data_IF_864397251026
#
_entry.id   IF_864397251026
#
_cell.length_a   1.000
_cell.length_b   1.000
_cell.length_c   1.000
_cell.angle_alpha   90.00
_cell.angle_beta   90.00
_cell.angle_gamma   90.00
#
_symmetry.space_group_name_H-M   'P 1'
#
loop_
_entity.id
_entity.type
_entity.pdbx_description
1 polymer ?
#
# COMPACT_ATOMS: atom_id res chain seq x y z
N UNK A 1 11.51 -20.84 -19.46
CA UNK A 1 12.11 -20.72 -19.75
C UNK A 1 13.33 -20.88 -18.77
N UNK A 2 14.46 -21.67 -19.34
CA UNK A 2 15.72 -21.50 -17.88
C UNK A 2 16.39 -20.11 -18.16
N UNK A 3 16.58 -19.79 -16.62
CA UNK A 3 17.18 -18.53 -16.40
C UNK A 3 16.41 -17.73 -16.64
N UNK A 4 15.45 -17.67 -16.84
CA UNK A 4 14.52 -15.95 -16.47
C UNK A 4 14.16 -16.16 -14.88
N UNK A 5 14.45 -14.72 -14.47
CA UNK A 5 14.12 -13.94 -13.81
C UNK A 5 12.74 -13.86 -13.10
N UNK A 6 12.21 -14.48 -12.12
CA UNK A 6 10.67 -14.47 -11.62
C UNK A 6 10.76 -13.08 -10.57
N UNK A 7 9.76 -12.32 -11.39
CA UNK A 7 9.90 -10.81 -10.50
C UNK A 7 8.28 -11.30 -10.01
N UNK A 8 8.25 -11.09 -8.69
CA UNK A 8 7.20 -11.25 -7.90
C UNK A 8 6.69 -9.24 -8.14
N UNK A 9 4.95 -9.11 -7.64
CA UNK A 9 4.46 -7.97 -7.80
C UNK A 9 3.15 -7.96 -6.69
N UNK A 10 3.35 -6.75 -6.96
CA UNK A 10 1.63 -6.51 -5.86
C UNK A 10 0.50 -6.29 -7.16
N UNK A 11 -0.50 -6.15 -6.95
CA UNK A 11 -1.90 -5.81 -7.05
C UNK A 11 -2.21 -4.58 -8.37
N UNK A 12 -0.73 -3.75 -8.73
CA UNK A 12 -0.81 -3.29 -9.85
C UNK A 12 0.58 -2.99 -10.78
N UNK A 13 0.60 -2.30 -11.45
CA UNK A 13 1.59 -1.98 -12.35
C UNK A 13 2.27 -1.34 -11.62
N UNK A 14 2.48 -0.39 -11.10
CA UNK A 14 3.73 0.24 -10.38
C UNK A 14 3.85 -0.38 -8.95
N UNK A 15 3.49 -1.55 -8.27
CA UNK A 15 4.04 -2.42 -6.90
C UNK A 15 4.72 -3.34 -8.17
N UNK A 16 4.31 -3.97 -9.02
CA UNK A 16 5.50 -5.10 -10.13
C UNK A 16 6.62 -4.10 -10.79
N UNK A 17 6.18 -2.87 -10.41
CA UNK A 17 8.23 -1.88 -11.19
C UNK A 17 9.01 -2.05 -10.33
N UNK A 18 7.96 -1.66 -8.98
CA UNK A 18 9.48 -1.89 -7.59
C UNK A 18 10.37 -3.08 -7.49
N UNK A 19 9.62 -4.08 -8.09
CA UNK A 19 10.36 -5.18 -7.69
C UNK A 19 11.27 -5.23 -9.13
N UNK A 20 10.62 -5.35 -10.05
CA UNK A 20 11.43 -5.19 -11.56
C UNK A 20 12.65 -4.18 -11.45
N UNK A 21 12.36 -2.92 -10.83
CA UNK A 21 13.63 -2.07 -11.28
C UNK A 21 14.57 -2.13 -9.56
N UNK A 22 14.35 -2.91 -8.73
CA UNK A 22 15.05 -3.40 -7.85
C UNK A 22 15.91 -4.58 -8.41
N UNK A 23 15.47 -5.69 -9.26
CA UNK A 23 16.18 -6.75 -10.28
C UNK A 23 17.06 -6.27 -11.07
N UNK A 24 16.62 -4.79 -11.56
CA UNK A 24 17.76 -4.21 -12.47
C UNK A 24 18.65 -3.90 -12.02
N UNK A 25 18.76 -3.25 -10.46
CA UNK A 25 19.92 -2.92 -9.74
C UNK A 25 19.71 -1.66 -9.28
N UNK A 26 18.36 -0.65 -9.67
CA UNK A 26 17.90 0.64 -9.11
C UNK A 26 18.02 0.38 -7.45
N UNK A 27 18.29 1.09 -6.73
CA UNK A 27 18.11 1.12 -5.21
C UNK A 27 18.19 2.57 -4.58
N UNK A 28 17.36 3.30 -5.47
CA UNK A 28 16.93 5.06 -4.98
C UNK A 28 15.92 4.80 -6.02
N UNK A 29 14.53 4.70 -5.40
CA UNK A 29 13.00 4.41 -6.09
C UNK A 29 12.21 5.33 -5.03
N UNK A 30 11.87 6.32 -5.82
CA UNK A 30 10.97 7.64 -5.46
C UNK A 30 9.65 7.21 -5.78
N UNK A 31 8.68 6.80 -4.81
CA UNK A 31 7.31 6.77 -5.13
C UNK A 31 6.22 8.47 -4.96
N UNK A 32 5.69 8.79 -5.86
CA UNK A 32 4.84 9.69 -6.02
C UNK A 32 3.32 8.88 -6.57
N UNK A 33 2.52 10.08 -5.63
CA UNK A 33 0.67 8.90 -6.20
C UNK A 33 0.30 8.16 -6.04
N UNK A 34 0.49 7.53 -4.68
CA UNK A 34 0.06 6.67 -4.27
C UNK A 34 -1.00 6.82 -3.53
N UNK A 35 -2.03 7.21 -3.50
CA UNK A 35 -3.15 6.91 -2.46
C UNK A 35 -3.62 5.89 -1.78
N UNK A 36 -4.36 5.43 -2.85
CA UNK A 36 -5.11 4.56 -2.27
C UNK A 36 -6.37 4.37 -1.91
N UNK A 37 -6.62 5.75 -1.73
CA UNK A 37 -7.91 6.56 -1.24
C UNK A 37 -8.57 7.00 -2.06
N UNK A 38 -9.89 8.12 -1.56
CA UNK A 38 -10.48 9.12 -2.63
C UNK A 38 -11.49 9.78 -1.81
N UNK A 39 -11.89 10.67 -2.39
CA UNK A 39 -12.46 11.72 -1.74
C UNK A 39 -13.84 10.63 -0.98
N UNK A 40 -14.59 11.62 -0.42
CA UNK A 40 -15.79 10.89 0.50
C UNK A 40 -16.88 10.76 -0.87
N UNK A 41 -17.78 9.67 -0.92
CA UNK A 41 -18.65 9.46 -2.16
C UNK A 41 -19.68 9.95 -2.16
N UNK A 42 -20.42 10.43 -2.60
CA UNK A 42 -21.53 11.18 -3.04
C UNK A 42 -22.87 9.93 -2.60
N UNK A 43 -23.84 10.79 -1.85
CA UNK A 43 -25.14 9.93 -2.02
C UNK A 43 -25.44 8.81 -2.53
N UNK A 44 -25.75 9.23 -3.84
CA UNK A 44 -25.80 7.83 -4.73
C UNK A 44 -24.83 6.82 -5.42
N UNK A 45 -23.08 7.68 -5.23
CA UNK A 45 -22.35 5.96 -5.37
C UNK A 45 -22.27 5.47 -3.66
N UNK A 46 -22.74 5.98 -3.00
CA UNK A 46 -22.46 4.93 -1.22
C UNK A 46 -23.85 4.07 -1.35
N UNK A 47 -24.82 4.26 -2.53
CA UNK A 47 -25.69 3.25 -3.08
C UNK A 47 -25.09 1.91 -3.75
N UNK A 48 -24.19 2.40 -4.30
CA UNK A 48 -23.46 1.40 -5.67
C UNK A 48 -22.69 0.31 -4.58
N UNK A 49 -23.19 -1.07 -5.26
CA UNK A 49 -22.46 -2.27 -4.68
C UNK A 49 -21.48 -2.91 -5.73
N UNK A 50 -20.91 -4.22 -5.15
CA UNK A 50 -19.26 -4.82 -6.30
C UNK A 50 -20.19 -5.45 -7.57
N UNK A 51 -21.71 -5.22 -7.70
CA UNK A 51 -22.13 -6.70 -8.55
C UNK A 51 -22.67 -7.72 -8.02
N UNK A 52 -23.04 -8.55 -9.13
CA UNK A 52 -22.88 -10.32 -9.03
C UNK A 52 -21.49 -10.71 -9.37
N UNK A 53 -21.36 -11.24 -8.23
CA UNK A 53 -20.27 -11.72 -7.65
C UNK A 53 -20.40 -13.24 -8.75
N UNK A 54 -19.45 -13.73 -9.55
CA UNK A 54 -19.44 -15.59 -9.87
C UNK A 54 -19.78 -16.29 -8.52
N UNK A 55 -20.46 -17.42 -8.03
CA UNK A 55 -20.40 -18.07 -7.57
C UNK A 55 -21.23 -17.43 -6.39
N UNK A 56 -22.11 -16.84 -6.22
CA UNK A 56 -23.65 -16.25 -5.55
C UNK A 56 -23.48 -15.75 -4.32
N UNK A 57 -21.92 -14.93 -4.49
CA UNK A 57 -21.79 -13.84 -3.14
C UNK A 57 -22.24 -13.00 -3.31
N UNK A 58 -23.20 -12.66 -2.19
CA UNK A 58 -23.76 -11.76 -1.28
C UNK A 58 -23.02 -9.99 -2.26
N UNK A 59 -23.57 -9.83 -3.04
CA UNK A 59 -23.18 -7.77 -3.39
C UNK A 59 -22.65 -7.09 -1.66
N UNK A 60 -21.31 -6.72 -2.26
CA UNK A 60 -20.95 -5.69 -0.98
C UNK A 60 -20.91 -4.00 -1.16
N UNK A 61 -20.69 -3.12 -0.26
CA UNK A 61 -20.87 -1.69 0.04
C UNK A 61 -19.87 -1.67 -1.55
N UNK A 62 -19.56 -0.83 -2.88
CA UNK A 62 -18.54 -0.62 -3.33
C UNK A 62 -17.29 0.45 -2.42
N UNK A 63 -17.76 1.37 -1.79
CA UNK A 63 -17.06 1.92 -0.91
C UNK A 63 -16.67 1.84 0.86
N UNK A 64 -16.04 1.85 1.00
CA UNK A 64 -15.37 1.70 2.74
C UNK A 64 -14.93 2.56 3.14
N UNK A 65 -14.87 2.62 4.60
CA UNK A 65 -14.00 3.35 5.39
C UNK A 65 -12.82 2.89 6.20
N UNK A 66 -11.97 3.00 6.37
CA UNK A 66 -10.55 2.72 6.75
C UNK A 66 -10.03 3.28 7.72
N UNK A 67 -9.77 2.77 9.31
CA UNK A 67 -9.13 4.16 9.96
C UNK A 67 -7.79 3.72 9.93
N UNK A 68 -6.73 4.62 9.38
CA UNK A 68 -5.58 4.67 9.71
C UNK A 68 -5.35 6.22 10.81
N UNK A 69 -4.18 5.28 11.75
CA UNK A 69 -3.92 6.87 12.58
C UNK A 69 -4.96 7.10 13.45
N UNK A 70 -5.51 7.86 13.46
CA UNK A 70 -6.74 8.52 14.15
C UNK A 70 -7.35 9.17 13.11
N UNK A 71 -7.55 8.62 11.66
CA UNK A 71 -8.10 9.62 10.69
C UNK A 71 -9.00 8.08 10.00
N UNK A 72 -9.78 8.96 9.40
CA UNK A 72 -10.68 8.33 8.30
C UNK A 72 -11.07 8.30 7.18
N UNK A 73 -10.54 6.98 6.23
CA UNK A 73 -10.53 7.33 4.72
C UNK A 73 -11.15 6.38 4.00
N UNK A 74 -12.04 6.68 2.76
CA UNK A 74 -12.72 6.25 1.81
C UNK A 74 -11.85 5.57 0.95
N UNK A 75 -12.02 4.48 0.42
CA UNK A 75 -11.08 3.51 -0.35
C UNK A 75 -12.55 2.39 -1.15
N UNK A 76 -12.04 1.73 -2.07
CA UNK A 76 -12.70 0.48 -2.34
C UNK A 76 -11.72 -0.64 -2.02
N UNK A 77 -12.59 -2.16 -2.40
CA UNK A 77 -12.02 -3.18 -1.90
C UNK A 77 -10.41 -3.84 -2.80
N UNK A 78 -10.46 -3.02 -4.22
CA UNK A 78 -9.15 -3.00 -4.86
C UNK A 78 -8.02 -2.29 -4.27
N UNK A 79 -8.44 -0.55 -3.95
CA UNK A 79 -7.86 0.53 -3.53
C UNK A 79 -6.74 0.03 -1.82
N UNK A 80 -7.91 -1.11 -1.40
CA UNK A 80 -6.99 -1.26 0.02
C UNK A 80 -6.36 -2.23 -0.29
N UNK A 81 -6.53 -3.41 -1.21
CA UNK A 81 -5.53 -3.86 -1.26
C UNK A 81 -4.18 -4.18 -1.91
N UNK A 82 -4.60 -2.90 -2.76
CA UNK A 82 -3.29 -2.10 -3.15
C UNK A 82 -2.10 -1.68 -1.92
N UNK A 83 -3.27 -1.07 -0.87
CA UNK A 83 -2.85 -0.44 0.04
C UNK A 83 -2.08 -1.95 1.55
N UNK A 84 -2.77 -2.49 0.99
CA UNK A 84 -1.84 -3.93 1.94
C UNK A 84 -0.32 -4.40 0.99
N UNK A 85 -0.76 -4.23 -0.10
CA UNK A 85 0.58 -4.31 -0.84
C UNK A 85 2.46 -3.44 -0.54
N UNK A 86 1.29 -2.09 -0.25
CA UNK A 86 2.27 -1.08 -0.31
C UNK A 86 2.80 -1.34 1.10
N UNK A 87 2.04 -1.65 2.03
CA UNK A 87 2.30 -1.61 3.88
C UNK A 87 3.65 -3.31 3.49
N UNK A 88 3.42 -3.72 2.61
CA UNK A 88 4.02 -5.32 2.56
C UNK A 88 5.45 -4.94 2.19
N UNK A 89 5.33 -4.00 1.15
CA UNK A 89 6.58 -3.36 0.44
C UNK A 89 7.40 -2.75 1.30
N UNK A 90 6.62 -1.43 2.04
CA UNK A 90 7.24 -0.51 3.00
C UNK A 90 7.95 -1.84 4.01
N UNK A 91 7.30 -2.60 4.29
CA UNK A 91 8.31 -3.53 5.36
C UNK A 91 9.21 -4.71 5.11
N UNK A 92 9.29 -4.50 3.62
CA UNK A 92 10.09 -5.29 3.60
C UNK A 92 11.74 -5.10 3.58
N UNK A 93 12.10 -6.03 4.63
CA UNK A 93 13.82 -5.88 4.03
C UNK A 93 14.73 -5.79 3.12
N UNK A 94 14.46 -6.61 2.48
CA UNK A 94 15.18 -6.31 1.01
C UNK A 94 15.08 -5.04 0.37
N UNK A 95 14.04 -4.59 0.95
CA UNK A 95 14.20 -2.92 0.10
C UNK A 95 14.41 -1.76 1.12
N UNK A 96 14.57 -1.96 2.46
CA UNK A 96 15.37 -0.88 3.50
C UNK A 96 16.32 -0.08 2.99
N UNK A 97 15.70 1.20 2.69
CA UNK A 97 16.65 2.53 2.29
C UNK A 97 16.85 2.13 0.76
N UNK A 98 15.55 1.49 0.03
CA UNK A 98 15.42 1.37 -1.67
C UNK A 98 14.30 2.66 -1.52
N UNK A 99 13.61 2.43 -1.04
CA UNK A 99 12.31 3.17 -1.50
C UNK A 99 12.12 4.52 -0.08
N UNK A 100 11.39 5.63 -1.14
CA UNK A 100 11.34 6.78 -0.27
C UNK A 100 9.95 7.05 -0.98
N UNK A 101 9.19 7.49 0.07
CA UNK A 101 7.55 7.86 -0.50
C UNK A 101 7.40 8.98 -0.20
N UNK A 102 6.93 10.01 -1.27
CA UNK A 102 6.20 11.09 -1.26
C UNK A 102 4.96 11.50 -1.22
N UNK A 103 4.39 12.05 -0.14
CA UNK A 103 2.71 12.20 -0.35
C UNK A 103 2.54 12.90 1.09
N UNK A 104 1.55 13.45 0.62
CA UNK A 104 0.42 14.03 2.51
C UNK A 104 -0.96 13.86 2.22
N UNK A 105 -1.20 13.47 3.48
CA UNK A 105 -2.73 13.70 3.86
C UNK A 105 -3.38 12.70 2.91
N UNK A 106 -2.92 11.11 2.70
CA UNK A 106 -3.24 10.06 2.39
C UNK A 106 -3.23 9.10 2.63
N UNK A 107 -4.05 7.80 3.03
CA UNK A 107 -4.03 6.39 3.37
C UNK A 107 -2.60 5.76 3.86
N UNK A 108 -1.69 6.07 2.39
CA UNK A 108 -0.57 5.61 2.21
C UNK A 108 0.78 6.18 2.85
N UNK A 109 0.46 7.65 2.80
CA UNK A 109 1.38 8.62 3.60
C UNK A 109 1.40 7.92 4.90
N UNK A 110 0.26 7.93 5.54
CA UNK A 110 0.10 7.58 6.87
C UNK A 110 0.74 5.93 7.25
N UNK A 111 0.54 5.07 6.46
CA UNK A 111 1.26 3.71 6.38
C UNK A 111 2.80 4.24 6.66
N UNK A 112 3.23 4.81 5.81
CA UNK A 112 4.61 4.88 5.47
C UNK A 112 4.92 6.04 6.92
N UNK A 113 4.19 6.32 7.58
CA UNK A 113 4.75 7.64 8.39
C UNK A 113 4.95 6.67 9.80
N UNK A 114 3.80 5.67 9.76
CA UNK A 114 3.68 4.25 10.62
C UNK A 114 5.21 3.55 10.70
N UNK A 115 5.63 3.24 9.67
CA UNK A 115 6.55 2.29 9.12
C UNK A 115 8.07 3.29 9.81
N UNK A 116 8.16 4.61 9.26
CA UNK A 116 9.36 5.35 10.02
C UNK A 116 9.22 5.02 11.42
N UNK A 117 7.96 5.65 12.06
CA UNK A 117 7.99 5.34 13.33
C UNK A 117 8.39 4.41 14.17
N UNK A 118 7.96 3.27 13.54
CA UNK A 118 8.47 1.73 14.18
C UNK A 118 10.04 1.33 13.92
N UNK A 119 10.76 1.80 12.77
CA UNK A 119 11.96 1.67 12.50
C UNK A 119 12.86 2.58 13.49
N UNK A 120 11.90 3.71 14.07
CA UNK A 120 13.02 4.65 14.66
C UNK A 120 12.82 3.76 16.21
N UNK A 121 11.63 3.47 16.52
CA UNK A 121 11.29 2.67 17.67
C UNK A 121 12.19 1.50 18.25
N UNK A 122 12.30 1.06 17.26
CA UNK A 122 13.47 -0.63 16.85
C UNK A 122 14.81 0.03 16.96
N UNK A 123 15.15 0.70 16.49
CA UNK A 123 16.24 1.34 16.65
C UNK A 123 16.72 1.82 18.10
N UNK A 124 15.62 2.79 18.47
CA UNK A 124 16.11 3.22 19.33
C UNK A 124 16.04 2.44 20.64
N UNK A 125 14.91 1.11 20.75
CA UNK A 125 15.03 0.20 21.70
C UNK A 125 16.58 -0.81 22.10
N UNK A 126 17.00 -0.88 20.16
CA UNK A 126 18.44 -1.51 20.58
C UNK A 126 19.48 -1.17 20.93
N UNK A 127 19.30 0.14 20.80
CA UNK A 127 20.60 1.59 21.70
C UNK A 127 20.29 1.12 22.98
N UNK A 128 19.15 0.67 23.99
CA UNK A 128 19.08 0.77 25.40
C UNK A 128 19.33 -0.40 25.58
N UNK A 129 18.99 -1.79 24.79
CA UNK A 129 19.01 -2.94 25.10
C UNK A 129 20.46 -3.79 25.16
N UNK A 130 21.37 -2.87 25.49
CA UNK A 130 22.88 -3.51 24.94
C UNK A 130 23.66 -3.92 26.28
#
# INVERSE_FOLDING_TARGET
>A
PKGATLITGGTCAAMRSIGLLHTMGFRDLHLFGFDCCRKKPTKKEMTETTGDLEGGETPRPKYIQVNVKDKTYWTTGELLAMAQDCEKVFNDPGLEGVISFHGKNTMIADLWDIKEEQDKSIKFKGYYDV
#
